data_IF_651787571695
#
_entry.id   IF_651787571695
#
_cell.length_a   1.000
_cell.length_b   1.000
_cell.length_c   1.000
_cell.angle_alpha   90.00
_cell.angle_beta   90.00
_cell.angle_gamma   90.00
#
_symmetry.space_group_name_H-M   'P 1'
#
loop_
_entity.id
_entity.type
_entity.pdbx_description
1 polymer ?
#
# COMPACT_ATOMS: atom_id res chain seq x y z
N UNK A 1 -16.49 13.29 0.35
CA UNK A 1 -16.20 12.24 1.65
C UNK A 1 -16.30 12.43 2.77
N UNK A 2 -15.69 14.28 2.33
CA UNK A 2 -15.45 14.91 4.02
C UNK A 2 -16.66 15.24 3.74
N UNK A 3 -17.85 15.81 3.72
CA UNK A 3 -18.75 16.99 3.46
C UNK A 3 -19.69 15.86 4.26
N UNK A 4 -19.76 14.50 3.85
CA UNK A 4 -20.99 13.51 4.56
C UNK A 4 -20.86 13.42 5.95
N UNK A 5 -19.74 13.40 6.47
CA UNK A 5 -19.06 13.35 7.99
C UNK A 5 -19.73 14.00 9.16
N UNK A 6 -19.53 15.49 8.77
CA UNK A 6 -20.29 16.68 9.14
C UNK A 6 -21.72 16.26 9.36
N UNK A 7 -22.26 15.88 8.36
CA UNK A 7 -24.06 15.37 8.48
C UNK A 7 -24.60 14.48 9.46
N UNK A 8 -23.62 13.13 8.72
CA UNK A 8 -23.73 11.62 9.79
C UNK A 8 -23.44 12.28 11.53
N UNK A 9 -22.06 12.60 11.28
CA UNK A 9 -21.82 12.91 12.77
C UNK A 9 -22.64 13.77 13.41
N UNK A 10 -23.53 14.97 13.00
CA UNK A 10 -24.97 15.93 13.13
C UNK A 10 -25.98 15.04 13.85
N UNK A 11 -26.25 13.94 13.12
CA UNK A 11 -27.44 13.61 12.92
C UNK A 11 -27.16 12.74 14.00
N UNK A 12 -25.80 11.92 13.91
CA UNK A 12 -25.85 11.09 15.35
C UNK A 12 -25.50 11.22 16.55
N UNK A 13 -25.30 12.68 16.58
CA UNK A 13 -25.19 13.81 18.06
C UNK A 13 -26.50 14.57 18.20
N UNK A 14 -27.48 14.58 17.50
CA UNK A 14 -28.65 14.98 17.41
C UNK A 14 -29.32 14.19 18.15
N UNK A 15 -29.52 12.38 18.10
CA UNK A 15 -30.41 11.51 18.56
C UNK A 15 -30.07 11.32 19.73
N UNK A 16 -28.37 11.80 20.89
CA UNK A 16 -28.31 11.99 21.74
C UNK A 16 -28.87 13.99 22.90
N UNK A 17 -29.01 14.53 21.73
CA UNK A 17 -29.89 15.80 22.59
C UNK A 17 -31.25 15.73 23.36
N UNK A 18 -31.77 14.60 22.81
CA UNK A 18 -33.01 14.14 23.53
C UNK A 18 -32.78 13.03 24.96
N UNK A 19 -31.42 13.15 25.32
CA UNK A 19 -32.12 12.17 26.56
C UNK A 19 -31.05 12.92 27.74
N UNK A 20 -31.62 12.61 29.04
CA UNK A 20 -31.05 13.37 30.32
C UNK A 20 -29.67 12.75 30.59
N UNK A 21 -29.65 11.84 30.31
CA UNK A 21 -27.78 11.61 30.38
C UNK A 21 -27.44 10.96 29.36
N UNK A 22 -26.52 12.05 29.26
CA UNK A 22 -25.52 11.79 27.51
C UNK A 22 -24.12 10.63 28.59
N UNK A 23 -24.02 9.30 28.28
CA UNK A 23 -23.21 8.15 28.90
C UNK A 23 -21.81 8.83 27.81
N UNK A 24 -20.69 9.15 28.17
CA UNK A 24 -19.92 9.44 27.30
C UNK A 24 -18.81 8.33 26.72
N UNK A 25 -19.59 6.91 27.21
CA UNK A 25 -19.20 5.77 26.20
C UNK A 25 -19.80 5.47 25.03
N UNK A 26 -21.08 5.63 24.55
CA UNK A 26 -22.19 5.91 24.18
C UNK A 26 -21.53 6.94 22.78
N UNK A 27 -21.08 8.06 23.74
CA UNK A 27 -20.42 8.77 22.29
C UNK A 27 -19.49 8.68 21.56
N UNK A 28 -18.68 8.09 22.25
CA UNK A 28 -17.12 7.62 21.92
C UNK A 28 -17.81 6.31 20.77
N UNK A 29 -18.54 5.53 21.32
CA UNK A 29 -18.63 4.27 20.35
C UNK A 29 -19.58 4.79 18.82
N UNK A 30 -20.18 6.11 19.20
CA UNK A 30 -21.01 6.72 17.96
C UNK A 30 -19.93 7.19 17.05
N UNK A 31 -18.72 7.85 17.56
CA UNK A 31 -17.81 8.95 16.48
C UNK A 31 -16.94 7.52 16.15
N UNK A 32 -16.84 6.34 17.24
CA UNK A 32 -16.11 5.63 16.71
C UNK A 32 -16.46 4.67 15.38
N UNK A 33 -17.58 4.58 15.16
CA UNK A 33 -18.85 3.56 14.39
C UNK A 33 -18.49 4.31 13.18
N UNK A 34 -19.09 5.64 13.01
CA UNK A 34 -18.59 6.71 11.53
C UNK A 34 -17.69 6.47 10.95
N UNK A 35 -16.33 6.74 12.09
CA UNK A 35 -14.78 6.60 11.25
C UNK A 35 -14.68 5.25 10.53
N UNK A 36 -15.44 4.01 11.57
CA UNK A 36 -14.85 2.69 10.94
C UNK A 36 -15.92 2.44 9.85
N UNK A 37 -16.82 3.34 9.47
CA UNK A 37 -17.80 3.33 8.39
C UNK A 37 -17.20 4.00 7.12
N UNK A 38 -16.61 5.11 7.27
CA UNK A 38 -15.90 6.19 6.25
C UNK A 38 -14.72 5.24 6.25
N UNK A 39 -14.08 4.58 6.83
CA UNK A 39 -13.21 3.80 5.85
C UNK A 39 -13.41 2.91 5.76
N UNK A 40 -14.75 2.05 5.18
CA UNK A 40 -15.00 1.14 4.52
C UNK A 40 -14.98 -0.61 4.50
N UNK A 41 -15.29 -1.20 3.93
CA UNK A 41 -14.97 -2.59 4.58
C UNK A 41 -13.29 -3.17 3.46
N UNK A 42 -12.85 -3.92 4.33
CA UNK A 42 -11.42 -4.05 4.34
C UNK A 42 -11.51 -5.10 2.76
N UNK A 43 -10.52 -4.68 1.89
CA UNK A 43 -10.71 -5.63 0.52
C UNK A 43 -9.58 -6.68 1.04
N UNK A 44 -9.89 -7.74 -0.14
CA UNK A 44 -9.30 -8.97 0.27
C UNK A 44 -8.42 -8.81 -0.92
N UNK A 45 -7.08 -9.59 0.20
CA UNK A 45 -6.04 -9.26 -1.42
C UNK A 45 -6.10 -10.61 -1.90
N UNK A 46 -5.86 -10.58 -2.85
CA UNK A 46 -5.81 -12.14 -4.28
C UNK A 46 -4.49 -12.87 -4.24
N UNK A 47 -4.18 -13.92 -3.82
CA UNK A 47 -2.86 -14.25 -3.30
C UNK A 47 -3.20 -15.47 -5.09
N UNK A 48 -2.66 -15.20 -5.88
CA UNK A 48 -1.99 -15.48 -7.37
C UNK A 48 -0.48 -14.87 -7.93
N UNK A 49 -0.40 -15.11 -9.07
CA UNK A 49 0.38 -14.57 -10.43
C UNK A 49 -0.02 -13.15 -10.64
N UNK A 50 0.32 -12.39 -10.14
CA UNK A 50 0.23 -10.53 -10.27
C UNK A 50 1.39 -9.68 -10.31
N UNK A 51 1.33 -8.49 -11.14
CA UNK A 51 2.16 -7.49 -11.02
C UNK A 51 1.39 -6.28 -10.58
N UNK A 52 1.76 -5.85 -9.67
CA UNK A 52 1.56 -4.52 -8.93
C UNK A 52 2.36 -3.56 -9.15
N UNK A 53 1.91 -2.33 -9.61
CA UNK A 53 2.59 -0.98 -9.93
C UNK A 53 2.58 -0.20 -8.88
N UNK A 54 3.31 0.60 -7.99
CA UNK A 54 3.21 1.46 -6.61
C UNK A 54 3.46 2.88 -7.60
N UNK A 55 2.35 3.71 -7.45
CA UNK A 55 1.78 4.61 -8.29
C UNK A 55 1.55 5.99 -6.89
N UNK A 56 1.96 6.95 -7.17
CA UNK A 56 1.36 8.31 -6.07
C UNK A 56 2.24 9.31 -5.83
N UNK A 57 2.09 10.04 -5.14
CA UNK A 57 2.78 11.28 -4.51
C UNK A 57 4.05 11.35 -4.24
N UNK A 58 5.14 11.89 -4.42
CA UNK A 58 6.42 12.34 -4.14
C UNK A 58 6.23 11.93 -2.70
N UNK A 59 7.06 11.31 -1.82
CA UNK A 59 7.39 11.17 -0.71
C UNK A 59 6.15 10.43 -0.19
N UNK A 60 5.24 10.14 -0.61
CA UNK A 60 4.06 9.00 -0.03
C UNK A 60 4.09 7.75 0.15
N UNK A 61 5.95 7.19 0.46
CA UNK A 61 6.25 5.94 0.77
C UNK A 61 6.47 4.63 -0.43
N UNK A 62 6.14 5.23 -1.43
CA UNK A 62 6.18 4.09 -2.88
C UNK A 62 6.96 2.76 -2.10
N UNK A 63 8.43 3.30 -2.21
CA UNK A 63 9.43 2.51 -2.72
C UNK A 63 9.89 1.80 -0.83
N UNK A 64 9.56 2.16 0.51
CA UNK A 64 9.34 1.51 1.23
C UNK A 64 8.44 0.40 1.59
N UNK A 65 6.98 0.73 0.79
CA UNK A 65 5.84 0.09 0.61
C UNK A 65 5.84 -0.98 -0.17
N UNK A 66 7.02 -0.79 -1.50
CA UNK A 66 6.87 -2.03 -1.66
C UNK A 66 7.47 -3.10 -1.28
N UNK A 67 8.62 -2.93 -0.62
CA UNK A 67 9.26 -3.78 0.29
C UNK A 67 8.84 -4.61 1.21
N UNK A 68 7.84 -3.93 1.55
CA UNK A 68 6.64 -4.47 2.75
C UNK A 68 5.58 -5.32 2.34
N UNK A 69 5.27 -4.64 0.64
CA UNK A 69 4.22 -5.13 0.35
C UNK A 69 5.08 -6.82 -0.70
N UNK A 70 6.50 -6.45 -0.86
CA UNK A 70 7.10 -7.86 -1.24
C UNK A 70 7.65 -9.02 -0.18
N UNK A 71 7.80 -8.07 1.18
CA UNK A 71 7.73 -9.18 2.06
C UNK A 71 6.73 -10.15 2.30
N UNK A 72 5.12 -9.40 2.40
CA UNK A 72 4.12 -9.36 2.39
C UNK A 72 3.81 -11.22 2.16
N UNK A 73 3.85 -10.87 0.59
CA UNK A 73 3.59 -11.65 -0.46
C UNK A 73 4.33 -12.93 -0.59
N UNK A 74 5.98 -12.99 -0.04
CA UNK A 74 6.81 -13.67 0.49
C UNK A 74 6.43 -14.56 1.41
N UNK A 75 5.93 -14.28 2.69
CA UNK A 75 5.16 -14.73 3.39
C UNK A 75 3.95 -15.79 3.45
N UNK A 76 3.27 -15.52 2.06
CA UNK A 76 2.20 -16.21 2.30
C UNK A 76 2.07 -17.42 0.67
N UNK A 77 3.80 -17.36 1.02
CA UNK A 77 4.32 -18.48 0.16
C UNK A 77 4.74 -18.18 -1.75
N UNK A 78 4.13 -17.09 -1.77
CA UNK A 78 4.48 -15.95 -3.22
C UNK A 78 5.81 -15.91 -3.57
N UNK A 79 6.44 -16.44 -4.80
CA UNK A 79 7.85 -15.80 -5.28
C UNK A 79 7.56 -14.29 -5.75
N UNK A 80 8.05 -13.55 -5.19
CA UNK A 80 8.18 -12.54 -5.34
C UNK A 80 9.67 -11.84 -5.96
N UNK A 81 9.29 -10.91 -7.20
CA UNK A 81 10.50 -9.89 -7.29
C UNK A 81 9.91 -8.93 -7.69
N UNK A 82 11.21 -7.93 -7.45
CA UNK A 82 10.40 -6.16 -7.32
C UNK A 82 11.48 -5.63 -8.37
N UNK A 83 10.97 -5.16 -9.07
CA UNK A 83 11.72 -3.95 -10.41
C UNK A 83 11.48 -2.59 -9.98
N UNK A 84 12.98 -1.64 -9.88
CA UNK A 84 12.59 -0.81 -9.78
C UNK A 84 12.57 0.55 -11.04
N UNK A 85 11.47 1.04 -11.00
CA UNK A 85 11.28 1.73 -12.30
C UNK A 85 10.87 3.32 -12.13
N UNK A 86 11.71 3.69 -10.89
CA UNK A 86 12.15 4.81 -10.84
C UNK A 86 13.93 5.67 -11.35
N UNK A 87 13.50 5.92 -12.28
CA UNK A 87 14.49 6.52 -13.27
C UNK A 87 15.20 7.86 -12.78
N UNK A 88 14.51 8.59 -12.14
CA UNK A 88 14.24 9.99 -11.94
C UNK A 88 15.36 10.44 -11.20
N UNK A 89 15.02 9.98 -9.60
CA UNK A 89 15.29 9.84 -8.23
C UNK A 89 16.82 9.21 -7.88
N UNK A 90 17.25 10.31 -7.83
CA UNK A 90 18.91 9.80 -7.68
C UNK A 90 19.01 8.71 -6.43
N UNK A 91 19.40 7.38 -6.53
CA UNK A 91 19.95 6.55 -5.33
C UNK A 91 18.52 5.76 -4.90
N UNK A 92 17.15 6.05 -5.66
CA UNK A 92 16.01 4.94 -5.75
C UNK A 92 16.29 3.72 -5.93
N UNK A 93 17.31 2.91 -6.75
CA UNK A 93 17.51 1.47 -6.83
C UNK A 93 18.20 1.37 -5.70
N UNK A 94 19.60 1.67 -5.65
CA UNK A 94 20.72 1.58 -4.47
C UNK A 94 19.58 1.48 -2.80
N UNK A 95 18.66 2.61 -2.42
CA UNK A 95 17.56 2.70 -1.34
C UNK A 95 16.78 1.00 -1.97
N UNK A 96 16.13 0.53 -3.23
CA UNK A 96 15.06 0.27 -3.07
C UNK A 96 15.43 -1.52 -3.04
N UNK A 97 17.25 -0.89 -3.45
CA UNK A 97 17.76 -2.71 -3.64
C UNK A 97 18.34 -3.02 -1.95
N UNK A 98 18.63 -1.95 -0.93
CA UNK A 98 18.81 -1.58 0.29
C UNK A 98 17.90 -2.77 1.04
N UNK A 99 16.51 -2.39 0.57
CA UNK A 99 15.12 -2.81 1.50
C UNK A 99 15.37 -3.82 1.12
N UNK A 100 14.84 -4.52 0.10
CA UNK A 100 15.23 -5.76 -0.58
C UNK A 100 15.78 -7.20 -0.06
N UNK A 101 17.47 -6.63 -0.05
CA UNK A 101 18.40 -7.70 0.03
C UNK A 101 18.29 -7.78 1.79
N UNK A 102 17.77 -6.95 2.54
CA UNK A 102 17.14 -6.97 3.87
C UNK A 102 16.06 -8.00 4.14
N UNK A 103 15.49 -8.27 3.31
CA UNK A 103 14.07 -9.40 3.34
C UNK A 103 14.45 -10.21 2.00
N UNK A 104 15.33 -10.47 1.69
CA UNK A 104 15.81 -11.92 0.95
C UNK A 104 15.27 -11.57 -0.35
N UNK A 105 14.27 -10.55 -0.59
CA UNK A 105 13.92 -10.54 -2.53
C UNK A 105 14.63 -9.96 -3.77
N UNK A 106 14.58 -10.48 -4.46
CA UNK A 106 15.20 -10.02 -5.86
C UNK A 106 14.78 -8.86 -5.89
N UNK A 107 15.71 -7.60 -6.46
CA UNK A 107 15.37 -6.48 -6.78
C UNK A 107 15.94 -6.23 -8.23
N UNK A 108 15.25 -5.97 -9.05
CA UNK A 108 15.75 -6.02 -10.78
C UNK A 108 15.98 -4.25 -11.07
N UNK A 109 16.46 -3.58 -11.41
CA UNK A 109 16.49 -2.17 -12.01
C UNK A 109 18.22 -1.82 -12.92
N UNK A 110 18.62 -0.89 -13.70
CA UNK A 110 19.64 -0.37 -14.05
C UNK A 110 19.64 1.14 -13.36
N UNK A 111 20.11 1.46 -13.12
CA UNK A 111 20.48 2.88 -12.01
C UNK A 111 21.24 3.87 -13.65
N UNK A 112 21.73 3.23 -14.40
CA UNK A 112 22.61 4.42 -15.78
C UNK A 112 21.33 4.19 -17.18
N UNK A 113 20.16 3.31 -16.34
CA UNK A 113 19.22 3.49 -17.86
C UNK A 113 17.80 4.56 -17.22
N UNK A 114 17.45 5.38 -18.44
CA UNK A 114 16.69 6.64 -18.71
C UNK A 114 14.89 5.96 -18.45
N UNK A 115 15.14 5.25 -19.21
CA UNK A 115 14.08 4.73 -19.77
C UNK A 115 13.08 3.10 -19.16
N UNK A 116 12.08 4.17 -18.24
CA UNK A 116 12.16 3.08 -17.06
C UNK A 116 10.65 1.82 -18.14
N UNK A 117 10.38 2.04 -19.46
CA UNK A 117 9.50 1.05 -19.77
C UNK A 117 10.51 0.15 -20.23
N UNK A 118 11.88 0.02 -20.35
CA UNK A 118 13.09 -0.62 -20.87
C UNK A 118 13.17 -1.57 -19.50
N UNK A 119 13.31 -0.64 -18.18
CA UNK A 119 13.67 -1.98 -17.14
C UNK A 119 12.82 -2.64 -17.18
N UNK A 120 11.26 -2.33 -16.82
CA UNK A 120 10.46 -3.33 -16.30
C UNK A 120 10.18 -3.95 -17.76
N UNK A 121 10.49 -4.05 -18.95
CA UNK A 121 10.19 -5.14 -20.00
C UNK A 121 11.62 -5.71 -19.70
N UNK A 122 12.72 -5.67 -19.32
CA UNK A 122 13.96 -6.26 -18.99
C UNK A 122 13.81 -7.01 -17.94
N UNK A 123 13.27 -6.75 -16.57
CA UNK A 123 12.84 -7.46 -15.13
C UNK A 123 12.59 -8.65 -15.37
N UNK A 124 11.24 -8.71 -15.83
CA UNK A 124 11.21 -10.48 -15.68
C UNK A 124 11.83 -11.26 -15.98
N UNK A 125 13.19 -10.64 -17.45
CA UNK A 125 13.94 -11.63 -17.86
C UNK A 125 15.17 -11.72 -17.23
N UNK A 126 15.68 -11.07 -16.57
CA UNK A 126 17.00 -10.42 -15.77
C UNK A 126 17.33 -11.29 -14.51
N UNK A 127 16.41 -11.26 -13.66
CA UNK A 127 16.42 -12.21 -12.81
C UNK A 127 16.65 -13.40 -12.52
N UNK A 128 17.05 -14.48 -11.66
CA UNK A 128 16.64 -15.61 -11.51
C UNK A 128 15.44 -15.90 -11.68
N UNK A 129 15.69 -16.99 -12.73
CA UNK A 129 13.88 -17.31 -13.18
C UNK A 129 13.06 -17.84 -12.48
N UNK A 130 12.32 -16.71 -12.59
CA UNK A 130 10.76 -16.96 -12.45
C UNK A 130 10.13 -18.26 -13.20
N UNK A 131 10.74 -19.25 -12.87
CA UNK A 131 10.38 -20.69 -13.55
C UNK A 131 8.64 -20.43 -13.14
N UNK A 132 8.22 -20.24 -14.86
CA UNK A 132 6.69 -20.16 -14.86
C UNK A 132 6.36 -21.46 -14.23
N UNK A 133 5.60 -21.60 -13.16
CA UNK A 133 4.23 -23.10 -13.17
C UNK A 133 4.10 -23.44 -14.17
#
# INVERSE_FOLDING_TARGET
MLDNLGASLKDAVKKLAGKTVIDREHVLRIVYQELVRMMGTPGEVTLGPQTILMAGLQGSGKTTTTAKLARYFQRKGLRVGVICADTFRPGAYDQLKTLCDRIGVACFGDPNESDAIKIVREGPRGGTPLRRT
#
